data_IF_365015811616
#
_entry.id   IF_365015811616
#
_cell.length_a   1.000
_cell.length_b   1.000
_cell.length_c   1.000
_cell.angle_alpha   90.00
_cell.angle_beta   90.00
_cell.angle_gamma   90.00
#
_symmetry.space_group_name_H-M   'P 1'
#
loop_
_entity.id
_entity.type
_entity.pdbx_description
1 polymer ?
#
# COMPACT_ATOMS: atom_id res chain seq x y z
N UNK A 1 23.61 29.29 -5.35
CA UNK A 1 24.45 27.55 -5.56
C UNK A 1 23.76 26.62 -5.79
N UNK A 2 23.67 26.08 -7.04
CA UNK A 2 22.81 24.72 -7.49
C UNK A 2 24.01 23.81 -7.05
N UNK A 3 23.25 22.98 -5.95
CA UNK A 3 24.27 22.05 -6.02
C UNK A 3 23.38 21.02 -7.32
N UNK A 4 24.43 20.46 -8.24
CA UNK A 4 24.55 19.49 -9.29
C UNK A 4 23.57 18.09 -8.78
N UNK A 5 22.21 17.74 -9.58
CA UNK A 5 21.34 16.64 -8.50
C UNK A 5 22.18 15.25 -9.32
N UNK A 6 23.30 15.36 -10.01
CA UNK A 6 23.73 14.08 -10.75
C UNK A 6 25.12 13.77 -9.86
N UNK A 7 25.47 14.29 -9.33
CA UNK A 7 26.65 14.12 -8.31
C UNK A 7 26.19 13.63 -7.28
N UNK A 8 25.01 14.19 -6.59
CA UNK A 8 24.45 13.31 -5.87
C UNK A 8 23.84 11.82 -5.81
N UNK A 9 23.44 11.50 -6.83
CA UNK A 9 22.76 10.14 -8.13
C UNK A 9 23.84 8.69 -8.19
N UNK A 10 25.07 9.65 -8.29
CA UNK A 10 26.65 8.83 -8.74
C UNK A 10 26.81 8.55 -6.98
N UNK A 11 27.16 9.90 -6.12
CA UNK A 11 27.42 9.50 -4.48
C UNK A 11 26.42 8.26 -3.86
N UNK A 12 25.59 8.76 -4.36
CA UNK A 12 24.34 7.83 -3.38
C UNK A 12 24.74 6.06 -4.23
N UNK A 13 25.00 6.02 -5.61
CA UNK A 13 24.91 4.58 -6.06
C UNK A 13 26.31 4.00 -5.58
N UNK A 14 27.58 4.57 -5.58
CA UNK A 14 28.97 4.16 -5.11
C UNK A 14 28.30 3.82 -3.57
N UNK A 15 27.89 4.83 -2.51
CA UNK A 15 27.53 4.11 -0.97
C UNK A 15 26.32 3.19 -1.13
N UNK A 16 25.80 2.58 -1.83
CA UNK A 16 24.47 1.52 -2.44
C UNK A 16 25.76 0.54 -2.73
N UNK A 17 26.95 0.73 -3.14
CA UNK A 17 27.68 -0.62 -3.63
C UNK A 17 28.60 -1.57 -2.22
N UNK A 18 28.83 -0.30 -1.52
CA UNK A 18 29.64 -0.52 -0.05
C UNK A 18 28.75 -0.93 0.84
N UNK A 19 27.88 -0.56 0.92
CA UNK A 19 26.55 -0.61 2.10
C UNK A 19 26.50 -2.23 2.37
N UNK A 20 26.34 -3.02 1.77
CA UNK A 20 26.25 -4.19 2.10
C UNK A 20 27.17 -4.90 2.92
N UNK A 21 28.74 -4.91 2.55
CA UNK A 21 29.71 -5.12 3.62
C UNK A 21 30.08 -4.66 5.24
N UNK A 22 29.48 -3.30 5.68
CA UNK A 22 29.36 -3.13 6.82
C UNK A 22 28.30 -3.03 7.87
N UNK A 23 26.41 -3.34 6.96
CA UNK A 23 25.96 -3.19 7.47
C UNK A 23 25.40 -4.80 7.54
N UNK A 24 26.28 -5.53 6.83
CA UNK A 24 25.55 -7.74 7.37
C UNK A 24 25.60 -7.54 8.71
N UNK A 25 26.82 -6.94 9.64
CA UNK A 25 27.03 -7.16 10.70
C UNK A 25 26.14 -6.74 11.77
N UNK A 26 26.05 -5.40 11.63
CA UNK A 26 24.10 -4.87 12.51
C UNK A 26 23.40 -5.31 12.48
N UNK A 27 22.77 -5.78 11.10
CA UNK A 27 21.24 -6.71 10.56
C UNK A 27 21.45 -7.93 11.13
N UNK A 28 22.90 -8.93 11.33
CA UNK A 28 22.54 -9.79 12.49
C UNK A 28 22.39 -9.60 13.89
N UNK A 29 23.10 -8.72 13.98
CA UNK A 29 23.08 -8.18 15.51
C UNK A 29 21.45 -8.00 15.79
N UNK A 30 20.83 -6.83 15.20
CA UNK A 30 19.41 -6.69 15.40
C UNK A 30 18.69 -8.05 15.28
N UNK A 31 18.92 -8.63 14.23
CA UNK A 31 18.10 -10.01 14.18
C UNK A 31 18.81 -10.77 15.68
N UNK A 32 19.75 -11.09 16.41
CA UNK A 32 20.18 -11.70 17.63
C UNK A 32 19.00 -11.07 18.65
N UNK A 33 19.38 -9.73 18.46
CA UNK A 33 18.14 -8.60 20.04
C UNK A 33 16.90 -9.34 19.91
N UNK A 34 16.09 -9.33 18.52
CA UNK A 34 15.12 -9.72 18.69
C UNK A 34 14.81 -11.09 19.02
N UNK A 35 15.63 -12.07 18.59
CA UNK A 35 15.36 -13.67 18.88
C UNK A 35 15.46 -13.83 20.09
N UNK A 36 16.42 -12.70 21.54
CA UNK A 36 16.71 -12.72 22.79
C UNK A 36 14.95 -12.18 23.47
N UNK A 37 15.05 -10.95 22.73
CA UNK A 37 13.75 -10.72 23.07
C UNK A 37 12.59 -11.74 22.95
N UNK A 38 12.18 -12.34 21.84
CA UNK A 38 11.42 -13.25 21.42
C UNK A 38 11.10 -14.16 22.70
N UNK A 39 12.53 -14.43 23.08
CA UNK A 39 12.70 -15.83 23.91
C UNK A 39 12.36 -15.15 25.19
N UNK A 40 12.46 -14.27 25.74
CA UNK A 40 12.18 -13.72 27.12
C UNK A 40 11.08 -13.37 27.11
N UNK A 41 10.09 -12.60 26.00
CA UNK A 41 8.44 -12.79 25.80
C UNK A 41 7.70 -14.12 25.99
N UNK A 42 8.58 -15.29 25.69
CA UNK A 42 8.10 -16.92 25.63
C UNK A 42 7.66 -16.80 27.26
N UNK A 43 9.20 -16.41 28.05
CA UNK A 43 9.63 -16.73 29.40
C UNK A 43 8.61 -16.24 30.00
N UNK A 44 7.87 -14.97 29.67
CA UNK A 44 7.14 -14.03 30.53
C UNK A 44 5.88 -14.50 30.31
N UNK A 45 5.36 -14.93 29.46
CA UNK A 45 4.05 -15.39 28.76
C UNK A 45 3.80 -17.01 29.94
N UNK A 46 4.88 -17.80 29.71
CA UNK A 46 4.78 -18.88 30.61
C UNK A 46 4.59 -19.04 32.18
N UNK A 47 4.75 -17.56 32.26
CA UNK A 47 4.64 -17.34 33.97
C UNK A 47 4.07 -16.76 34.25
N UNK A 48 2.66 -16.46 33.68
CA UNK A 48 1.62 -16.04 33.42
C UNK A 48 1.13 -14.16 33.70
N UNK A 49 2.34 -13.24 32.81
CA UNK A 49 2.77 -12.20 33.18
C UNK A 49 1.53 -11.57 32.34
N UNK A 50 1.57 -10.15 32.56
CA UNK A 50 1.08 -9.53 31.97
C UNK A 50 0.69 -9.28 30.19
N UNK A 51 -0.07 -9.20 29.93
CA UNK A 51 -0.63 -8.89 27.94
C UNK A 51 0.50 -8.45 27.57
N UNK A 52 1.28 -8.87 26.56
CA UNK A 52 1.95 -8.39 25.27
C UNK A 52 1.54 -6.84 25.15
N UNK A 53 2.21 -5.73 25.30
CA UNK A 53 2.07 -4.51 24.63
C UNK A 53 2.57 -4.38 23.34
N UNK A 54 1.56 -3.79 22.77
CA UNK A 54 2.00 -3.84 21.24
C UNK A 54 1.75 -2.60 20.60
N UNK A 55 2.72 -1.60 20.27
CA UNK A 55 2.78 -0.36 19.65
C UNK A 55 2.03 -0.65 18.42
N UNK A 56 1.00 -0.13 17.60
CA UNK A 56 1.04 0.13 16.25
C UNK A 56 1.31 1.30 15.47
N UNK A 57 2.35 1.75 15.17
CA UNK A 57 2.58 3.30 14.70
C UNK A 57 1.75 3.96 13.56
N UNK A 58 0.74 4.59 13.67
CA UNK A 58 -0.13 5.06 12.62
C UNK A 58 0.87 6.31 11.83
N UNK A 59 1.08 6.82 10.82
CA UNK A 59 1.22 7.77 9.88
C UNK A 59 0.21 8.62 9.35
N UNK A 60 -0.95 7.34 8.59
CA UNK A 60 -1.78 8.01 7.67
C UNK A 60 -2.75 6.76 7.75
N UNK A 61 -4.27 7.03 8.12
CA UNK A 61 -5.19 6.71 7.70
C UNK A 61 -5.67 5.61 6.34
N UNK A 62 -5.16 6.54 5.57
CA UNK A 62 -4.87 5.19 4.01
C UNK A 62 -4.43 4.26 3.75
N UNK A 63 -3.29 4.04 5.01
CA UNK A 63 -1.97 2.78 5.00
C UNK A 63 -2.35 1.47 6.18
N UNK A 64 -3.69 1.76 6.33
CA UNK A 64 -4.62 1.10 7.19
C UNK A 64 -4.19 -0.94 7.16
N UNK A 65 -3.30 -1.24 6.69
CA UNK A 65 -3.40 -2.78 6.40
C UNK A 65 -3.74 -3.85 7.69
N UNK A 66 -2.75 -3.20 8.52
CA UNK A 66 -2.48 -3.84 9.76
C UNK A 66 -3.60 -3.75 11.02
N UNK A 67 -5.10 -2.84 10.85
CA UNK A 67 -6.08 -3.20 11.43
C UNK A 67 -6.41 -4.36 11.87
N UNK A 68 -6.64 -4.78 11.11
CA UNK A 68 -7.01 -6.49 11.10
C UNK A 68 -6.55 -7.28 12.27
N UNK A 69 -5.24 -7.08 12.16
CA UNK A 69 -4.60 -7.84 12.92
C UNK A 69 -4.34 -7.01 14.45
N UNK A 70 -4.48 -5.54 14.98
CA UNK A 70 -4.99 -4.71 15.71
C UNK A 70 -6.14 -5.54 16.49
N UNK A 71 -7.26 -5.49 15.79
CA UNK A 71 -8.48 -5.67 16.50
C UNK A 71 -8.18 -7.58 16.49
N UNK A 72 -8.23 -8.20 15.91
CA UNK A 72 -7.50 -9.47 16.84
C UNK A 72 -6.79 -9.59 17.68
N UNK A 73 -5.69 -8.92 18.29
CA UNK A 73 -5.00 -8.55 19.21
C UNK A 73 -5.55 -7.87 20.36
N UNK A 74 -6.42 -7.39 20.12
CA UNK A 74 -7.53 -6.53 20.80
C UNK A 74 -8.51 -7.64 21.32
N UNK A 75 -9.17 -8.21 21.00
CA UNK A 75 -9.87 -9.45 21.27
C UNK A 75 -9.33 -10.57 22.27
N UNK A 76 -8.15 -10.61 22.17
CA UNK A 76 -6.86 -12.09 22.68
C UNK A 76 -6.95 -11.22 24.03
N UNK A 77 -7.30 -11.75 25.19
CA UNK A 77 -6.53 -11.65 26.31
C UNK A 77 -5.01 -11.66 26.60
N UNK A 78 -4.17 -12.33 26.21
CA UNK A 78 -2.57 -12.14 25.85
C UNK A 78 -2.08 -10.94 25.23
N UNK A 79 -2.91 -10.15 24.37
CA UNK A 79 -2.20 -8.79 23.68
C UNK A 79 -2.96 -7.74 24.69
N UNK A 80 -2.53 -6.27 24.65
CA UNK A 80 -2.50 -4.84 24.55
C UNK A 80 -2.12 -3.72 24.02
N UNK A 81 -3.02 -4.08 22.53
CA UNK A 81 -2.22 -3.29 21.31
C UNK A 81 -2.85 -1.98 21.71
N UNK A 82 -1.84 -0.95 20.78
CA UNK A 82 -2.24 0.42 21.19
C UNK A 82 -1.69 1.01 20.14
N UNK A 83 -2.85 2.18 19.13
CA UNK A 83 -1.91 2.81 17.94
C UNK A 83 -1.09 3.95 18.92
N UNK A 84 -0.16 4.51 17.80
CA UNK A 84 0.77 5.71 18.41
C UNK A 84 0.57 6.58 17.05
N UNK A 85 -0.14 7.20 17.14
CA UNK A 85 -0.19 8.54 15.64
C UNK A 85 0.99 9.29 15.34
N UNK A 86 1.54 9.52 14.69
CA UNK A 86 2.61 10.69 14.29
C UNK A 86 2.37 11.19 12.99
N UNK A 87 2.85 12.57 13.11
CA UNK A 87 2.75 13.37 11.88
C UNK A 87 4.10 12.66 11.01
N UNK A 88 3.83 12.93 9.71
CA UNK A 88 5.29 12.77 8.47
C UNK A 88 6.00 14.12 8.74
N UNK A 89 7.44 13.65 8.50
CA UNK A 89 8.17 13.81 8.77
C UNK A 89 9.17 14.58 7.78
N UNK A 90 8.26 14.69 6.23
CA UNK A 90 9.17 15.18 4.87
C UNK A 90 8.01 16.19 4.78
N UNK A 91 6.90 15.45 4.54
CA UNK A 91 5.84 16.60 3.77
C UNK A 91 5.78 17.84 4.50
N UNK A 92 5.03 19.23 3.78
CA UNK A 92 4.99 20.42 4.74
C UNK A 92 4.33 20.17 5.60
N UNK A 93 4.70 21.30 6.72
CA UNK A 93 4.00 20.97 8.10
C UNK A 93 2.59 21.15 7.73
N UNK A 94 1.60 21.97 6.93
CA UNK A 94 0.32 22.00 7.20
C UNK A 94 -0.20 20.63 6.73
N UNK A 95 0.45 19.95 5.58
CA UNK A 95 -0.51 19.05 5.57
C UNK A 95 0.21 17.72 6.22
N UNK A 96 0.80 17.49 6.97
CA UNK A 96 1.47 17.16 8.15
C UNK A 96 0.50 16.80 9.29
N UNK A 97 0.23 17.95 9.73
CA UNK A 97 -0.43 18.20 11.05
C UNK A 97 -2.07 18.02 10.46
N UNK A 98 -2.63 18.34 9.21
CA UNK A 98 -3.72 17.37 8.98
C UNK A 98 -3.81 16.31 8.88
N UNK A 99 -2.96 15.85 8.64
CA UNK A 99 -3.28 14.00 8.18
C UNK A 99 -3.05 13.95 9.64
N UNK A 100 -1.86 14.11 10.40
CA UNK A 100 -2.21 13.52 11.92
C UNK A 100 -3.49 13.83 12.67
N UNK A 101 -3.67 15.10 12.45
CA UNK A 101 -5.53 14.89 13.22
C UNK A 101 -6.41 14.13 12.95
N UNK A 102 -6.36 14.18 11.49
CA UNK A 102 -7.58 13.00 10.76
C UNK A 102 -7.67 11.91 10.87
N UNK A 103 -5.73 10.97 10.87
CA UNK A 103 -5.89 9.99 11.39
C UNK A 103 -6.02 9.76 13.01
N UNK A 104 -5.49 10.48 13.78
CA UNK A 104 -5.63 10.61 14.90
C UNK A 104 -7.27 10.92 15.67
N UNK A 105 -7.85 11.61 15.20
CA UNK A 105 -9.10 11.34 15.18
C UNK A 105 -10.41 10.11 14.97
N UNK A 106 -9.91 9.18 13.32
CA UNK A 106 -10.27 8.51 13.15
C UNK A 106 -10.16 7.94 13.97
N UNK A 107 -9.17 7.34 14.39
CA UNK A 107 -8.73 6.24 15.44
C UNK A 107 -9.05 6.55 16.59
N UNK A 108 -9.06 7.64 17.48
CA UNK A 108 -10.29 7.86 18.60
C UNK A 108 -11.23 6.97 18.18
N UNK A 109 -12.34 7.77 17.40
CA UNK A 109 -13.49 7.82 17.23
C UNK A 109 -13.81 6.12 17.38
N UNK A 110 -13.03 5.51 16.38
CA UNK A 110 -13.06 3.98 15.98
C UNK A 110 -12.60 3.22 17.42
N UNK A 111 -12.04 3.59 18.06
CA UNK A 111 -11.22 2.11 19.13
C UNK A 111 -11.51 3.17 20.59
N UNK A 112 -11.87 4.23 21.21
CA UNK A 112 -11.87 5.15 21.90
C UNK A 112 -10.29 5.55 22.36
N UNK A 113 -10.01 6.64 23.03
CA UNK A 113 -8.60 7.83 23.54
C UNK A 113 -8.12 7.24 23.98
N UNK A 114 -8.18 6.23 24.92
CA UNK A 114 -7.36 5.18 25.60
C UNK A 114 -6.85 4.52 25.11
N UNK A 115 -6.84 4.02 23.81
CA UNK A 115 -6.37 3.11 22.55
C UNK A 115 -5.83 3.67 22.06
N UNK A 116 -5.47 5.59 21.91
CA UNK A 116 -4.61 6.07 20.98
C UNK A 116 -3.79 6.94 21.18
N UNK A 117 -2.53 6.74 21.13
CA UNK A 117 -1.60 7.66 21.72
C UNK A 117 -0.82 8.43 20.71
N UNK A 118 -0.67 10.14 21.29
CA UNK A 118 0.21 11.05 20.33
C UNK A 118 1.74 10.51 20.35
N UNK A 119 1.48 10.99 19.43
CA UNK A 119 3.32 10.10 18.89
C UNK A 119 4.38 12.03 19.34
N UNK A 120 3.48 13.36 19.33
CA UNK A 120 4.15 14.43 19.97
C UNK A 120 3.46 14.90 20.55
N UNK A 121 4.28 15.55 21.72
CA UNK A 121 3.61 16.90 22.36
C UNK A 121 4.30 18.41 22.07
N UNK A 122 3.44 19.18 21.48
CA UNK A 122 3.81 20.20 20.75
C UNK A 122 4.85 20.06 19.93
N UNK A 123 6.37 20.44 19.70
CA UNK A 123 7.30 19.99 18.59
C UNK A 123 7.94 18.63 18.92
N UNK A 124 8.38 18.14 20.37
CA UNK A 124 8.39 17.19 20.86
C UNK A 124 7.88 15.73 20.41
N UNK A 125 8.72 14.80 20.13
CA UNK A 125 8.36 13.24 19.83
C UNK A 125 8.47 12.39 20.96
N UNK A 126 7.80 11.88 21.17
CA UNK A 126 7.54 10.86 22.75
C UNK A 126 8.38 9.61 22.11
N UNK A 127 9.45 9.27 23.28
CA UNK A 127 9.80 8.18 23.29
C UNK A 127 8.83 6.78 23.85
N UNK A 128 8.57 5.65 23.26
CA UNK A 128 7.49 4.94 24.22
C UNK A 128 8.27 3.63 23.70
N UNK A 129 9.83 3.80 23.87
CA UNK A 129 10.12 2.02 23.62
C UNK A 129 10.23 1.64 24.73
N UNK A 130 10.14 1.97 25.89
CA UNK A 130 10.20 1.27 27.23
C UNK A 130 8.58 1.45 27.45
N UNK A 131 7.94 1.62 27.05
CA UNK A 131 6.01 1.22 27.52
C UNK A 131 5.77 0.04 26.50
N UNK A 132 6.24 -0.79 25.52
CA UNK A 132 5.79 -1.69 24.45
C UNK A 132 6.88 -3.03 24.46
N UNK A 133 6.42 -4.28 24.32
CA UNK A 133 7.18 -5.34 24.29
C UNK A 133 7.70 -5.57 22.40
N UNK A 134 6.16 -5.22 21.71
CA UNK A 134 6.66 -5.58 20.52
C UNK A 134 6.03 -4.26 19.41
N UNK A 135 6.28 -3.74 18.06
CA UNK A 135 5.69 -2.82 17.91
C UNK A 135 5.76 -3.54 15.72
N UNK A 136 4.61 -2.67 15.52
CA UNK A 136 4.27 -2.56 13.81
C UNK A 136 3.97 -0.92 13.33
N UNK A 137 4.45 -0.74 12.18
CA UNK A 137 4.29 0.09 11.47
C UNK A 137 3.43 -0.20 10.21
N UNK A 138 3.04 1.11 9.89
CA UNK A 138 2.60 1.11 8.39
C UNK A 138 3.56 2.27 7.25
N UNK A 139 4.21 2.93 7.84
CA UNK A 139 5.24 3.18 7.17
C UNK A 139 6.65 2.91 6.85
N UNK A 140 7.67 1.94 6.31
CA UNK A 140 8.73 1.70 6.42
C UNK A 140 10.01 2.69 6.20
N UNK A 141 9.52 4.03 5.79
CA UNK A 141 9.75 4.58 5.51
C UNK A 141 11.19 5.84 6.02
N UNK A 142 12.35 5.13 6.78
CA UNK A 142 13.02 6.21 7.26
C UNK A 142 13.17 7.86 7.60
N UNK A 143 12.94 8.34 6.02
CA UNK A 143 12.99 9.99 5.88
C UNK A 143 11.76 10.31 6.28
N UNK A 144 10.70 9.69 5.93
CA UNK A 144 9.30 10.37 6.66
C UNK A 144 8.79 9.83 8.01
N UNK A 145 10.01 9.33 9.14
CA UNK A 145 9.72 8.66 9.79
C UNK A 145 10.59 9.49 10.86
N UNK A 146 9.88 10.20 11.81
CA UNK A 146 10.73 11.05 12.85
C UNK A 146 11.99 9.52 13.75
N UNK A 147 12.73 10.29 14.05
CA UNK A 147 13.80 9.47 14.42
C UNK A 147 12.91 8.12 16.09
N UNK A 148 12.51 8.67 16.19
CA UNK A 148 11.69 7.86 17.65
C UNK A 148 11.00 6.75 17.41
N UNK A 149 10.60 6.69 16.02
CA UNK A 149 9.65 5.74 15.44
C UNK A 149 10.42 5.21 14.67
N UNK A 150 11.08 5.12 14.00
CA UNK A 150 12.20 4.42 13.00
C UNK A 150 12.38 3.26 13.33
N UNK A 151 12.22 2.11 12.50
CA UNK A 151 12.65 0.37 12.76
C UNK A 151 13.88 0.44 13.94
N UNK A 152 14.77 0.90 13.06
CA UNK A 152 16.09 0.61 13.31
C UNK A 152 16.58 1.08 15.06
N UNK A 153 15.79 2.34 15.53
CA UNK A 153 15.87 2.50 16.60
C UNK A 153 14.98 1.70 17.70
N UNK A 154 13.95 1.52 17.35
CA UNK A 154 13.11 0.16 18.16
C UNK A 154 13.98 -1.24 18.25
N UNK A 155 14.56 -1.53 16.68
CA UNK A 155 15.40 -3.08 17.29
C UNK A 155 16.48 -2.47 17.85
N UNK A 156 17.23 -1.29 17.87
CA UNK A 156 18.42 -0.78 18.89
C UNK A 156 18.21 -1.14 19.99
N UNK A 157 16.90 -1.09 20.68
CA UNK A 157 16.47 -0.68 22.12
C UNK A 157 15.91 -2.16 22.61
N UNK A 158 15.72 -3.34 21.39
CA UNK A 158 15.97 -4.86 21.34
C UNK A 158 14.05 -5.12 21.62
N UNK A 159 13.07 -4.26 20.92
CA UNK A 159 11.99 -4.18 20.49
C UNK A 159 11.67 -5.01 18.77
N UNK A 160 11.38 -5.92 19.23
CA UNK A 160 10.79 -7.22 17.93
C UNK A 160 9.68 -6.63 17.22
N UNK A 161 9.68 -6.11 15.83
CA UNK A 161 9.31 -5.24 15.13
C UNK A 161 8.35 -6.07 14.03
N UNK A 162 7.14 -6.62 13.04
CA UNK A 162 6.91 -6.85 12.08
C UNK A 162 6.08 -5.86 11.39
N UNK A 163 6.29 -6.13 10.42
CA UNK A 163 5.60 -5.27 8.97
C UNK A 163 4.39 -5.69 8.42
N UNK A 164 3.38 -5.56 8.08
CA UNK A 164 2.52 -5.71 6.89
C UNK A 164 2.06 -4.41 6.02
N UNK A 165 2.47 -5.07 4.65
CA UNK A 165 2.73 -4.10 3.75
C UNK A 165 1.26 -3.37 3.28
N UNK A 166 1.29 -1.92 3.41
CA UNK A 166 0.14 -0.56 2.83
C UNK A 166 -0.21 -0.86 1.68
N UNK A 167 0.87 -2.02 0.85
CA UNK A 167 0.37 -1.82 -0.96
C UNK A 167 0.84 -3.26 -1.00
N UNK A 168 0.25 -3.97 -2.09
CA UNK A 168 0.17 -5.52 -2.44
C UNK A 168 1.66 -5.51 -3.21
N UNK A 169 2.44 -5.90 -2.55
CA UNK A 169 4.27 -6.46 -2.82
C UNK A 169 4.42 -7.06 -4.09
N UNK A 170 5.16 -7.51 -4.52
CA UNK A 170 5.75 -8.56 -5.78
C UNK A 170 5.37 -8.31 -7.36
N UNK A 171 4.70 -7.12 -7.29
CA UNK A 171 4.49 -7.02 -9.03
C UNK A 171 5.46 -5.74 -9.76
N UNK A 172 5.93 -4.79 -8.48
CA UNK A 172 6.94 -3.91 -9.62
C UNK A 172 8.11 -3.94 -8.92
N UNK A 173 9.05 -3.14 -9.15
CA UNK A 173 10.69 -2.57 -8.71
C UNK A 173 10.52 -1.89 -7.17
N UNK A 174 9.23 -1.69 -7.24
CA UNK A 174 9.66 -1.15 -5.98
C UNK A 174 9.62 -2.35 -4.66
N UNK A 175 9.30 -3.46 -4.84
CA UNK A 175 9.04 -4.04 -4.03
C UNK A 175 10.76 -4.41 -3.38
N UNK A 176 11.67 -4.60 -4.80
CA UNK A 176 12.63 -4.99 -4.31
C UNK A 176 13.27 -3.76 -3.89
N UNK A 177 13.36 -2.42 -4.43
CA UNK A 177 13.16 -1.61 -3.89
C UNK A 177 13.65 -1.55 -2.10
N UNK A 178 12.17 -1.94 -1.78
CA UNK A 178 11.83 -1.75 -0.34
C UNK A 178 12.78 -2.95 0.28
N UNK A 179 12.60 -3.73 -0.13
CA UNK A 179 13.35 -5.18 0.50
C UNK A 179 14.84 -4.66 0.63
N UNK A 180 15.33 -3.65 0.06
CA UNK A 180 16.98 -4.08 0.06
C UNK A 180 17.16 -2.40 1.30
N UNK A 181 15.91 -2.00 1.68
CA UNK A 181 16.25 -0.87 2.66
C UNK A 181 16.75 -2.13 4.07
N UNK A 182 17.75 -0.97 4.88
CA UNK A 182 17.51 -1.50 5.73
C UNK A 182 16.72 -1.82 7.27
N UNK A 183 15.83 -0.46 6.85
CA UNK A 183 14.62 -1.33 7.65
C UNK A 183 14.03 -2.59 7.46
N UNK A 184 13.73 -3.00 6.32
CA UNK A 184 13.52 -4.32 5.91
C UNK A 184 14.22 -5.62 6.02
N UNK A 185 15.60 -5.14 6.28
CA UNK A 185 16.21 -6.55 7.47
C UNK A 185 16.23 -6.52 8.47
N UNK A 186 15.60 -5.05 9.45
CA UNK A 186 15.30 -5.23 10.72
C UNK A 186 14.18 -5.69 11.21
N UNK A 187 13.25 -5.85 10.73
CA UNK A 187 11.61 -6.28 11.23
C UNK A 187 12.46 -7.31 11.60
N UNK A 188 11.94 -8.18 12.34
CA UNK A 188 11.42 -9.71 12.83
C UNK A 188 10.84 -10.15 11.84
N UNK A 189 9.89 -10.00 11.28
CA UNK A 189 8.89 -10.57 10.67
C UNK A 189 8.38 -9.46 9.45
N UNK A 190 8.03 -9.82 8.32
CA UNK A 190 7.68 -9.41 7.35
C UNK A 190 6.58 -9.97 6.58
N UNK A 191 5.25 -10.01 7.07
CA UNK A 191 3.82 -10.53 6.66
C UNK A 191 3.08 -10.06 5.11
N UNK A 192 4.11 -11.52 4.27
CA UNK A 192 3.81 -10.86 2.87
C UNK A 192 2.67 -11.60 2.27
N UNK A 193 2.04 -11.00 1.06
CA UNK A 193 0.93 -11.35 0.43
C UNK A 193 1.04 -12.32 -0.41
N UNK A 194 2.30 -12.66 -1.21
CA UNK A 194 2.61 -14.01 -2.00
C UNK A 194 3.98 -14.62 -2.03
N UNK A 195 4.34 -15.82 -2.34
CA UNK A 195 5.44 -16.08 -2.94
C UNK A 195 6.66 -15.47 -3.91
N UNK A 196 6.04 -14.71 -4.38
CA UNK A 196 6.89 -13.83 -5.49
C UNK A 196 7.47 -13.03 -4.37
N UNK A 197 6.98 -12.43 -3.27
CA UNK A 197 8.21 -11.20 -2.44
C UNK A 197 9.07 -12.22 -1.72
N UNK A 198 8.42 -13.44 -1.59
CA UNK A 198 9.84 -14.39 -0.65
C UNK A 198 10.72 -14.52 -1.89
N UNK A 199 10.49 -14.72 -3.05
CA UNK A 199 11.28 -15.03 -4.16
C UNK A 199 12.21 -14.01 -4.28
N UNK A 200 11.89 -12.33 -4.55
CA UNK A 200 12.47 -11.47 -4.76
C UNK A 200 13.17 -11.10 -3.48
N UNK A 201 12.95 -11.30 -2.10
CA UNK A 201 14.12 -11.19 -1.26
C UNK A 201 14.81 -12.12 -0.75
N UNK A 202 14.63 -13.64 -1.47
CA UNK A 202 15.96 -14.68 -1.54
C UNK A 202 17.17 -13.83 -2.78
N UNK A 203 16.20 -13.53 -3.47
CA UNK A 203 17.37 -12.87 -4.27
C UNK A 203 18.28 -11.14 -3.87
N UNK A 204 17.28 -10.37 -3.53
CA UNK A 204 17.87 -8.75 -2.88
C UNK A 204 17.82 -8.73 -1.94
N UNK A 205 17.19 -9.28 -0.75
CA UNK A 205 17.54 -8.82 0.42
C UNK A 205 19.03 -9.53 1.41
N UNK A 206 19.32 -9.10 2.05
CA UNK A 206 20.69 -9.20 3.28
C UNK A 206 20.04 -10.61 3.45
N UNK A 207 18.98 -10.85 4.53
CA UNK A 207 18.35 -12.07 5.14
C UNK A 207 17.79 -13.37 4.43
N UNK A 208 18.04 -12.82 2.69
CA UNK A 208 18.05 -14.06 1.77
C UNK A 208 15.80 -14.30 2.12
N UNK A 209 14.98 -12.95 2.47
CA UNK A 209 13.79 -14.00 3.01
C UNK A 209 13.71 -14.35 4.25
N UNK A 210 14.75 -14.26 4.63
CA UNK A 210 14.39 -15.73 6.29
C UNK A 210 13.12 -15.26 7.07
N UNK A 211 13.16 -13.41 7.19
CA UNK A 211 11.90 -12.96 8.25
C UNK A 211 10.80 -12.92 7.25
N UNK A 212 10.64 -13.14 6.11
CA UNK A 212 9.66 -12.79 5.15
C UNK A 212 8.51 -14.17 5.84
N UNK A 213 7.42 -14.24 5.40
CA UNK A 213 6.36 -15.18 6.36
C UNK A 213 5.28 -14.90 5.00
N UNK A 214 4.79 -15.74 4.69
CA UNK A 214 3.88 -15.71 3.47
C UNK A 214 2.27 -15.64 4.33
N UNK A 215 1.50 -15.04 4.13
CA UNK A 215 0.06 -14.33 4.99
C UNK A 215 -0.86 -14.30 4.46
N UNK A 216 -0.88 -14.11 2.97
CA UNK A 216 -1.47 -13.24 2.24
C UNK A 216 -2.25 -11.90 2.34
N UNK A 217 -3.45 -11.40 1.77
CA UNK A 217 -3.53 -9.86 1.65
C UNK A 217 -4.36 -9.37 2.84
N UNK A 218 -4.11 -9.48 3.84
CA UNK A 218 -4.81 -8.84 5.27
C UNK A 218 -6.51 -8.06 5.31
N UNK A 219 -5.91 -6.54 4.17
CA UNK A 219 -7.01 -6.33 3.69
C UNK A 219 -7.97 -6.27 3.13
N UNK A 220 -7.78 -7.49 2.02
CA UNK A 220 -8.87 -8.10 1.26
C UNK A 220 -9.70 -9.39 2.28
N UNK A 221 -9.21 -9.48 3.55
CA UNK A 221 -9.90 -10.37 3.93
C UNK A 221 -11.43 -9.87 4.26
N UNK A 222 -11.28 -8.42 4.70
CA UNK A 222 -13.23 -7.70 4.64
C UNK A 222 -13.34 -7.65 3.62
N UNK A 223 -12.98 -7.99 2.53
CA UNK A 223 -13.70 -8.12 0.75
C UNK A 223 -15.23 -9.06 1.10
N UNK A 224 -14.88 -9.99 1.98
CA UNK A 224 -15.56 -11.43 1.68
C UNK A 224 -17.09 -10.71 2.63
N UNK A 225 -17.03 -10.18 3.70
CA UNK A 225 -18.28 -9.78 4.12
C UNK A 225 -18.86 -8.27 3.73
N UNK A 226 -18.17 -7.73 2.31
CA UNK A 226 -19.17 -6.58 1.67
C UNK A 226 -20.41 -6.99 0.95
N UNK A 227 -21.15 -6.29 1.05
CA UNK A 227 -22.55 -6.33 0.33
C UNK A 227 -22.47 -5.38 -0.60
N UNK A 228 -22.63 -5.58 -1.87
CA UNK A 228 -23.12 -5.03 -2.93
C UNK A 228 -24.12 -4.07 -3.10
N UNK A 229 -24.20 -3.07 -3.26
CA UNK A 229 -25.71 -2.35 -2.87
C UNK A 229 -26.15 -2.57 -4.71
N UNK A 230 -27.27 -3.05 -4.76
CA UNK A 230 -28.48 -3.44 -5.93
C UNK A 230 -28.39 -2.13 -6.96
N UNK A 231 -27.78 -2.37 -7.99
CA UNK A 231 -28.16 -1.53 -9.22
C UNK A 231 -29.21 -1.92 -10.30
N UNK A 232 -29.48 -0.91 -11.33
CA UNK A 232 -30.09 -1.03 -12.39
C UNK A 232 -28.91 -1.14 -13.53
N UNK A 233 -27.88 0.11 -13.26
CA UNK A 233 -26.96 0.80 -14.64
C UNK A 233 -25.97 0.03 -14.00
N UNK A 234 -24.99 -0.48 -15.37
CA UNK A 234 -23.65 -1.07 -14.94
C UNK A 234 -22.70 0.08 -14.41
N UNK A 235 -21.69 -0.18 -13.45
CA UNK A 235 -21.03 1.05 -13.00
C UNK A 235 -19.39 0.73 -12.68
N UNK A 236 -18.93 1.05 -13.57
CA UNK A 236 -17.30 1.00 -14.30
C UNK A 236 -16.27 1.88 -12.68
N UNK A 237 -15.62 1.21 -11.84
CA UNK A 237 -14.55 2.06 -11.38
C UNK A 237 -13.35 2.57 -11.81
N UNK A 238 -13.09 3.91 -12.18
CA UNK A 238 -12.04 4.48 -12.48
C UNK A 238 -11.07 4.99 -11.97
N UNK A 239 -9.86 4.58 -11.70
CA UNK A 239 -8.74 4.45 -11.05
C UNK A 239 -7.28 5.21 -11.34
N UNK A 240 -6.89 6.10 -11.58
CA UNK A 240 -6.06 6.70 -11.84
C UNK A 240 -4.63 6.81 -11.17
N UNK A 241 -3.59 6.48 -11.58
CA UNK A 241 -2.69 6.56 -10.71
C UNK A 241 -1.77 7.72 -10.28
N UNK A 242 -1.15 8.28 -9.08
CA UNK A 242 -0.65 9.40 -9.36
C UNK A 242 0.94 9.78 -10.10
N UNK A 243 1.40 8.80 -10.50
CA UNK A 243 2.91 8.79 -11.28
C UNK A 243 2.56 9.57 -12.47
N UNK A 244 2.58 11.14 -12.60
CA UNK A 244 2.57 11.96 -13.74
C UNK A 244 4.06 12.32 -14.22
N UNK A 245 4.95 12.36 -13.87
CA UNK A 245 6.42 12.20 -13.92
C UNK A 245 6.62 11.81 -15.30
N UNK A 246 7.49 12.30 -15.89
CA UNK A 246 8.04 11.48 -17.49
C UNK A 246 9.25 10.26 -16.99
N UNK A 247 9.20 9.44 -16.57
CA UNK A 247 9.94 8.11 -16.43
C UNK A 247 9.45 7.14 -17.07
N UNK A 248 10.22 6.19 -17.25
CA UNK A 248 10.24 4.79 -18.50
C UNK A 248 9.68 3.67 -16.83
N UNK A 249 9.54 3.96 -15.68
CA UNK A 249 8.96 3.20 -14.56
C UNK A 249 7.72 3.88 -13.79
N UNK A 250 7.04 5.26 -14.48
CA UNK A 250 5.97 5.73 -13.72
C UNK A 250 4.90 5.29 -14.43
N UNK A 251 3.96 4.22 -14.20
CA UNK A 251 2.88 3.40 -14.16
C UNK A 251 1.62 4.73 -14.78
N UNK A 252 1.58 5.48 -14.35
CA UNK A 252 0.33 6.48 -14.53
C UNK A 252 0.36 6.80 -16.31
N UNK A 253 -0.71 7.12 -16.20
CA UNK A 253 -1.29 7.19 -17.90
C UNK A 253 -2.18 8.23 -18.08
N UNK A 254 -2.60 9.13 -16.80
CA UNK A 254 -3.39 10.15 -16.65
C UNK A 254 -3.18 11.73 -17.65
N UNK A 255 -1.73 11.96 -17.53
CA UNK A 255 -1.47 13.13 -18.84
C UNK A 255 -2.06 12.85 -20.20
N UNK A 256 -1.96 11.72 -20.54
CA UNK A 256 -2.24 11.14 -21.95
C UNK A 256 -3.72 10.76 -21.78
N UNK A 257 -4.32 10.64 -21.01
CA UNK A 257 -5.46 9.79 -20.83
C UNK A 257 -7.02 11.03 -20.21
N UNK A 258 -6.24 12.49 -19.96
CA UNK A 258 -7.37 12.70 -19.33
C UNK A 258 -8.57 13.74 -20.29
N UNK A 259 -8.03 14.10 -21.43
CA UNK A 259 -9.32 14.80 -22.37
C UNK A 259 -10.55 13.53 -22.81
N UNK A 260 -9.46 12.40 -22.93
CA UNK A 260 -10.11 11.01 -23.58
C UNK A 260 -11.10 10.57 -22.23
N UNK A 261 -10.89 10.68 -21.27
CA UNK A 261 -11.82 9.96 -20.48
C UNK A 261 -13.08 11.14 -20.26
N UNK A 262 -13.43 11.90 -20.45
CA UNK A 262 -14.57 13.10 -20.18
C UNK A 262 -15.45 12.50 -21.41
N UNK A 263 -14.91 12.53 -22.70
CA UNK A 263 -15.17 11.64 -24.21
C UNK A 263 -15.99 10.15 -23.59
N UNK A 264 -15.01 9.68 -23.16
CA UNK A 264 -15.71 8.18 -22.68
C UNK A 264 -16.47 8.32 -21.91
N UNK A 265 -16.66 8.90 -20.82
CA UNK A 265 -18.30 9.20 -19.98
C UNK A 265 -19.31 9.59 -20.68
N UNK A 266 -19.23 10.96 -21.74
CA UNK A 266 -20.22 11.10 -22.91
C UNK A 266 -20.59 9.88 -24.04
N UNK A 267 -19.49 9.02 -23.75
CA UNK A 267 -20.05 8.64 -25.42
C UNK A 267 -20.97 7.21 -24.72
N UNK A 268 -20.93 6.69 -23.05
CA UNK A 268 -21.70 5.53 -22.50
C UNK A 268 -22.83 6.33 -21.50
N UNK A 269 -23.60 7.01 -21.64
CA UNK A 269 -24.87 8.11 -20.64
C UNK A 269 -25.34 6.74 -20.25
N UNK A 270 -25.62 5.50 -20.69
CA UNK A 270 -26.21 4.37 -19.86
C UNK A 270 -24.92 3.70 -18.52
N UNK A 271 -24.08 4.18 -18.72
CA UNK A 271 -22.93 3.30 -17.65
C UNK A 271 -22.59 4.68 -16.30
N UNK A 272 -22.81 3.91 -15.55
CA UNK A 272 -21.87 4.82 -14.07
C UNK A 272 -20.79 4.82 -14.09
N UNK A 273 -20.23 6.16 -14.20
CA UNK A 273 -18.84 5.70 -13.58
C UNK A 273 -18.53 6.70 -12.42
N UNK A 274 -17.70 5.70 -11.66
CA UNK A 274 -16.98 6.40 -10.23
C UNK A 274 -15.40 6.73 -10.87
N UNK A 275 -15.09 7.77 -10.88
CA UNK A 275 -13.83 8.39 -11.16
C UNK A 275 -12.96 7.90 -9.55
N UNK A 276 -12.06 7.39 -9.18
CA UNK A 276 -11.38 7.43 -7.91
C UNK A 276 -9.84 7.83 -8.29
N UNK A 277 -9.39 8.46 -8.48
CA UNK A 277 -8.23 9.14 -8.27
C UNK A 277 -7.38 9.32 -7.78
N UNK A 278 -5.91 8.56 -7.27
CA UNK A 278 -5.01 8.28 -6.50
C UNK A 278 -5.23 9.44 -5.65
N UNK A 279 -5.15 9.64 -4.57
CA UNK A 279 -5.05 10.62 -3.56
C UNK A 279 -3.89 12.35 -3.02
N UNK A 280 -3.25 11.69 -4.46
CA UNK A 280 -1.75 12.86 -4.48
C UNK A 280 -2.19 12.98 -5.76
N UNK A 281 -2.88 12.56 -7.03
CA UNK A 281 -2.82 12.88 -8.30
C UNK A 281 -3.50 14.37 -8.17
N UNK A 282 -4.45 14.72 -7.82
CA UNK A 282 -5.40 16.39 -7.80
C UNK A 282 -3.87 17.25 -7.28
N UNK A 283 -3.35 16.88 -6.34
CA UNK A 283 -2.29 18.04 -5.45
C UNK A 283 -0.67 17.90 -6.95
N UNK A 284 -0.84 16.70 -7.24
CA UNK A 284 0.76 16.56 -8.30
C UNK A 284 0.35 17.40 -9.93
N UNK A 285 -1.44 16.95 -10.05
CA UNK A 285 -1.22 18.06 -11.17
C UNK A 285 -1.31 19.26 -11.53
N UNK A 286 -2.01 20.03 -9.95
CA UNK A 286 -1.80 21.32 -9.48
C UNK A 286 -0.26 21.53 -9.73
N UNK A 287 0.64 20.67 -9.13
CA UNK A 287 1.98 21.43 -8.80
C UNK A 287 2.99 20.84 -9.80
N UNK A 288 2.29 20.69 -11.38
CA UNK A 288 3.03 20.27 -12.44
C UNK A 288 3.81 20.84 -12.47
N UNK A 289 3.81 22.45 -12.81
CA UNK A 289 4.38 23.54 -13.45
C UNK A 289 5.84 23.08 -12.85
N UNK A 290 6.42 22.36 -12.09
CA UNK A 290 7.64 22.29 -11.56
C UNK A 290 8.25 21.18 -11.89
N UNK A 291 7.50 20.04 -12.49
CA UNK A 291 7.96 18.89 -13.43
C UNK A 291 8.71 19.25 -14.96
N UNK A 292 10.32 18.86 -15.19
CA UNK A 292 10.66 19.09 -16.25
C UNK A 292 9.63 17.79 -17.25
N UNK A 293 10.35 18.54 -18.67
CA UNK A 293 9.78 17.56 -19.72
C UNK A 293 8.32 16.90 -19.73
N UNK A 294 7.24 17.61 -18.95
CA UNK A 294 5.77 17.66 -18.90
C UNK A 294 4.99 18.93 -19.30
N UNK A 295 4.03 18.66 -20.38
CA UNK A 295 3.43 19.80 -20.14
C UNK A 295 2.40 20.15 -19.21
N UNK A 296 2.46 21.36 -18.34
CA UNK A 296 1.66 21.58 -16.82
C UNK A 296 0.47 21.70 -16.50
N UNK A 297 -0.05 21.05 -16.44
CA UNK A 297 -1.67 21.65 -15.88
C UNK A 297 -1.66 22.68 -15.02
N UNK A 298 -0.99 23.41 -13.39
CA UNK A 298 -1.25 24.05 -12.62
C UNK A 298 -2.65 23.74 -12.08
N UNK A 299 -2.63 24.54 -11.31
CA UNK A 299 -3.91 24.96 -10.00
C UNK A 299 -5.32 25.15 -11.23
N UNK A 300 -5.05 26.07 -12.06
CA UNK A 300 -6.60 26.34 -12.69
C UNK A 300 -7.11 25.17 -13.63
N UNK A 301 -5.92 24.78 -14.69
CA UNK A 301 -6.73 23.82 -15.46
C UNK A 301 -6.47 22.33 -14.51
N UNK A 302 -6.15 21.94 -13.25
CA UNK A 302 -6.84 21.26 -12.43
C UNK A 302 -8.05 21.39 -12.02
N UNK A 303 -8.57 22.48 -11.71
CA UNK A 303 -9.45 22.52 -10.92
C UNK A 303 -10.77 23.15 -12.09
N UNK A 304 -10.25 23.56 -12.84
CA UNK A 304 -11.24 23.24 -14.37
C UNK A 304 -11.33 21.98 -14.99
N UNK A 305 -10.54 20.87 -14.82
CA UNK A 305 -11.27 19.62 -15.19
C UNK A 305 -12.04 18.68 -14.17
N UNK A 306 -11.56 19.21 -12.87
CA UNK A 306 -12.64 18.59 -11.59
C UNK A 306 -13.64 19.01 -12.04
N UNK A 307 -14.35 20.35 -12.00
CA UNK A 307 -15.51 21.16 -12.17
C UNK A 307 -16.28 20.37 -13.33
N UNK A 308 -14.97 20.08 -14.42
CA UNK A 308 -15.88 19.25 -15.93
C UNK A 308 -16.69 18.19 -15.75
N UNK A 309 -15.95 17.12 -14.77
CA UNK A 309 -16.04 16.17 -14.60
C UNK A 309 -17.44 15.92 -13.70
N UNK A 310 -17.15 17.09 -12.71
CA UNK A 310 -18.57 17.08 -11.79
C UNK A 310 -19.98 17.59 -12.54
N UNK A 311 -19.58 18.01 -13.56
CA UNK A 311 -20.78 18.43 -14.42
C UNK A 311 -21.81 17.25 -15.05
N UNK A 312 -20.81 15.86 -15.30
CA UNK A 312 -21.65 14.86 -16.30
C UNK A 312 -22.56 14.11 -15.24
N UNK A 313 -23.64 14.02 -15.74
CA UNK A 313 -24.57 13.28 -14.81
C UNK A 313 -24.27 11.46 -14.57
N UNK A 314 -24.14 11.23 -15.39
CA UNK A 314 -23.37 9.84 -14.77
C UNK A 314 -21.27 9.35 -14.59
N UNK A 315 -21.25 10.13 -13.97
CA UNK A 315 -20.20 10.10 -13.03
C UNK A 315 -20.49 10.57 -11.81
N UNK A 316 -19.39 9.72 -10.76
CA UNK A 316 -19.53 9.87 -9.48
C UNK A 316 -17.86 10.10 -9.36
N UNK A 317 -17.34 11.42 -8.34
CA UNK A 317 -15.99 11.58 -8.18
C UNK A 317 -16.08 11.27 -6.45
N UNK A 318 -14.86 10.10 -6.30
CA UNK A 318 -14.76 9.48 -5.12
C UNK A 318 -13.47 9.87 -5.07
N UNK A 319 -12.93 10.66 -3.92
CA UNK A 319 -12.24 11.37 -3.13
C UNK A 319 -11.72 10.80 -2.02
N UNK A 320 -12.42 9.75 -1.45
CA UNK A 320 -12.53 9.38 -0.02
C UNK A 320 -13.34 8.18 0.45
N UNK A 321 -13.38 7.44 1.66
CA UNK A 321 -13.25 6.45 1.38
C UNK A 321 -13.30 5.40 1.51
N UNK A 322 -13.66 3.97 1.87
CA UNK A 322 -13.10 2.65 1.48
C UNK A 322 -13.26 1.72 0.12
N UNK A 323 -12.36 1.60 -0.27
CA UNK A 323 -12.48 1.60 -1.99
C UNK A 323 -12.95 -0.01 -1.96
N UNK A 324 -12.90 -1.02 -0.70
CA UNK A 324 -13.74 -2.21 -1.22
C UNK A 324 -14.92 -2.25 -1.42
N UNK A 325 -15.69 -1.03 -0.91
CA UNK A 325 -16.96 -1.47 -1.23
C UNK A 325 -17.15 -0.61 -2.88
N UNK A 326 -16.59 0.18 -3.34
CA UNK A 326 -16.26 0.38 -4.73
C UNK A 326 -16.04 -0.56 -5.19
N UNK A 327 -14.93 -1.71 -5.05
CA UNK A 327 -15.13 -2.78 -5.86
C UNK A 327 -16.16 -4.04 -5.80
N UNK A 328 -17.00 -3.87 -4.56
CA UNK A 328 -17.86 -4.54 -4.56
C UNK A 328 -19.03 -3.86 -5.31
N UNK A 329 -19.23 -2.78 -5.68
CA UNK A 329 -19.88 -2.03 -6.40
C UNK A 329 -20.00 -1.86 -7.61
N UNK A 330 -18.84 -2.08 -8.48
CA UNK A 330 -18.30 -2.11 -9.27
C UNK A 330 -18.59 -3.55 -10.21
N UNK A 331 -19.11 -3.25 -11.66
CA UNK A 331 -18.60 -4.30 -12.66
C UNK A 331 -17.93 -4.59 -13.26
N UNK A 332 -17.06 -3.52 -13.28
CA UNK A 332 -15.77 -3.50 -14.10
C UNK A 332 -14.50 -1.90 -13.52
N UNK A 333 -13.20 -2.72 -13.64
CA UNK A 333 -12.61 -1.35 -13.24
C UNK A 333 -11.63 -0.74 -14.59
N UNK A 334 -11.12 0.08 -14.74
CA UNK A 334 -10.04 0.57 -15.31
C UNK A 334 -9.37 1.54 -15.09
N UNK A 335 -8.05 0.87 -15.11
CA UNK A 335 -6.83 1.12 -14.42
C UNK A 335 -5.64 1.42 -14.98
N UNK A 336 -4.41 2.36 -14.28
CA UNK A 336 -2.87 2.15 -14.47
C UNK A 336 -2.52 1.94 -12.96
N UNK A 337 -2.93 2.06 -12.22
CA UNK A 337 -2.73 1.36 -10.79
C UNK A 337 -2.15 0.31 -10.59
N UNK A 338 -0.94 0.62 -9.67
CA UNK A 338 0.01 -0.81 -9.07
C UNK A 338 -0.48 -1.41 -8.46
N UNK A 339 -1.29 -0.92 -6.96
CA UNK A 339 -1.90 -1.67 -5.99
C UNK A 339 -3.14 -2.48 -6.72
N UNK A 340 -3.56 -2.26 -7.29
CA UNK A 340 -5.20 -2.68 -7.89
C UNK A 340 -4.94 -3.31 -9.13
N UNK A 341 -3.88 -3.61 -9.35
CA UNK A 341 -3.28 -4.63 -10.76
C UNK A 341 -3.69 -6.20 -10.07
N UNK A 342 -3.21 -6.26 -8.65
CA UNK A 342 -3.29 -7.39 -7.97
C UNK A 342 -5.33 -7.64 -6.76
N UNK A 343 -5.21 -6.44 -6.30
CA UNK A 343 -6.58 -6.19 -5.62
C UNK A 343 -7.83 -6.66 -6.40
N UNK A 344 -7.81 -5.87 -7.57
CA UNK A 344 -9.20 -5.88 -8.00
C UNK A 344 -9.84 -7.08 -7.94
N UNK A 345 -8.80 -8.21 -8.54
CA UNK A 345 -8.30 -9.57 -9.04
C UNK A 345 -9.45 -10.33 -7.46
N UNK A 346 -9.80 -9.93 -6.68
CA UNK A 346 -10.32 -10.64 -5.82
C UNK A 346 -11.75 -10.89 -6.04
N UNK A 347 -12.38 -9.63 -6.70
CA UNK A 347 -13.92 -9.35 -7.19
C UNK A 347 -13.72 -10.41 -8.22
N UNK A 348 -12.88 -10.99 -9.04
CA UNK A 348 -13.30 -11.92 -10.56
C UNK A 348 -14.28 -11.53 -11.23
N UNK A 349 -14.19 -9.83 -11.14
CA UNK A 349 -14.89 -9.05 -12.46
C UNK A 349 -13.68 -8.32 -13.16
N UNK A 350 -14.21 -8.46 -14.33
CA UNK A 350 -13.28 -7.78 -15.59
C UNK A 350 -12.60 -6.70 -15.27
N UNK A 351 -11.10 -6.58 -15.89
CA UNK A 351 -10.91 -5.57 -15.60
C UNK A 351 -9.74 -4.82 -16.67
N UNK A 352 -9.71 -3.75 -16.34
CA UNK A 352 -8.92 -3.34 -18.02
C UNK A 352 -7.59 -2.22 -17.34
N UNK A 353 -6.45 -2.70 -17.53
CA UNK A 353 -5.14 -1.92 -17.84
C UNK A 353 -5.11 -0.89 -18.66
N UNK A 354 -4.81 0.27 -18.18
CA UNK A 354 -4.07 1.21 -18.74
C UNK A 354 -2.92 1.33 -19.44
N UNK A 355 -2.11 1.14 -20.46
CA UNK A 355 -1.09 1.07 -20.83
C UNK A 355 -0.07 2.08 -21.57
N UNK A 356 0.66 2.76 -20.68
CA UNK A 356 1.80 3.38 -21.35
C UNK A 356 2.55 3.10 -22.09
N UNK A 357 2.54 3.73 -23.33
CA UNK A 357 3.95 3.21 -24.32
C UNK A 357 4.92 3.26 -24.29
N UNK A 358 5.50 4.56 -23.00
CA UNK A 358 6.82 4.84 -23.02
C UNK A 358 7.38 3.88 -21.56
N UNK A 359 6.72 2.95 -21.19
CA UNK A 359 7.03 2.51 -19.92
C UNK A 359 7.76 1.46 -20.07
N UNK A 360 9.38 0.98 -19.33
CA UNK A 360 10.31 0.41 -19.82
C UNK A 360 9.60 -1.14 -18.98
N UNK A 361 8.72 -2.46 -19.76
CA UNK A 361 8.09 -3.50 -19.24
C UNK A 361 8.91 -3.75 -18.03
N UNK A 362 9.85 -4.49 -18.57
CA UNK A 362 11.19 -5.15 -17.93
C UNK A 362 11.65 -4.53 -16.50
N UNK A 363 11.97 -2.97 -16.34
CA UNK A 363 12.27 -2.20 -15.21
C UNK A 363 11.36 -2.09 -14.52
N UNK A 364 9.88 -2.03 -15.09
CA UNK A 364 8.95 -2.25 -13.84
C UNK A 364 8.09 -2.96 -13.29
N UNK A 365 7.80 -3.94 -13.98
CA UNK A 365 7.00 -4.90 -13.74
C UNK A 365 7.95 -6.17 -13.29
N UNK A 366 7.76 -6.80 -11.84
CA UNK A 366 8.02 -8.09 -11.61
C UNK A 366 7.46 -9.38 -12.32
N UNK A 367 7.55 -10.71 -12.30
CA UNK A 367 6.97 -11.62 -12.76
C UNK A 367 5.41 -12.17 -12.26
N UNK A 368 5.28 -11.26 -10.95
CA UNK A 368 3.79 -11.18 -10.63
C UNK A 368 2.85 -10.30 -11.42
N UNK A 369 3.60 -8.78 -11.49
CA UNK A 369 2.81 -7.84 -11.93
C UNK A 369 2.62 -8.35 -13.82
N UNK A 370 3.61 -9.17 -14.10
CA UNK A 370 3.39 -9.78 -15.71
C UNK A 370 2.13 -10.21 -15.93
N UNK A 371 1.77 -11.68 -15.11
CA UNK A 371 1.15 -12.30 -14.93
C UNK A 371 -0.50 -11.36 -14.08
N UNK A 372 -0.40 -10.61 -13.72
CA UNK A 372 -1.35 -9.54 -13.34
C UNK A 372 -1.89 -9.09 -14.69
N UNK A 373 -0.73 -8.52 -15.04
CA UNK A 373 -1.34 -7.90 -16.70
C UNK A 373 -2.10 -8.90 -17.50
N UNK A 374 -1.33 -10.13 -17.63
CA UNK A 374 -2.12 -10.87 -18.43
C UNK A 374 -3.46 -11.28 -18.14
N UNK A 375 -4.12 -10.91 -16.83
CA UNK A 375 -5.17 -11.12 -16.22
C UNK A 375 -6.48 -9.97 -16.71
N UNK A 376 -5.82 -9.03 -17.32
CA UNK A 376 -6.19 -8.06 -17.71
C UNK A 376 -6.30 -7.52 -19.30
N UNK A 377 -7.29 -6.63 -19.33
CA UNK A 377 -7.73 -6.57 -20.46
C UNK A 377 -6.74 -4.83 -20.77
N UNK A 378 -5.55 -5.34 -21.87
CA UNK A 378 -4.41 -4.35 -22.12
C UNK A 378 -4.92 -3.55 -23.36
N UNK A 379 -5.28 -2.05 -22.53
CA UNK A 379 -5.59 -0.76 -23.14
C UNK A 379 -4.45 -0.29 -23.68
N UNK A 380 -4.06 -0.19 -24.99
CA UNK A 380 -3.06 1.10 -25.66
C UNK A 380 -3.87 2.43 -26.30
N UNK A 381 -4.92 2.13 -26.32
CA UNK A 381 -5.28 3.38 -26.89
C UNK A 381 -7.06 3.58 -26.35
N UNK A 382 -7.33 4.41 -27.17
CA UNK A 382 -8.77 5.07 -26.14
C UNK A 382 -10.05 4.29 -27.17
N UNK A 383 -9.97 4.09 -28.53
CA UNK A 383 -10.53 2.57 -28.73
C UNK A 383 -10.64 1.47 -28.24
N UNK A 384 -9.42 0.86 -27.72
CA UNK A 384 -9.28 -0.30 -26.92
C UNK A 384 -10.57 0.39 -25.82
N UNK A 385 -10.53 1.03 -24.91
CA UNK A 385 -11.25 1.25 -24.04
C UNK A 385 -12.66 1.66 -23.62
N UNK A 386 -12.84 1.92 -25.22
CA UNK A 386 -14.10 2.40 -25.85
C UNK A 386 -14.96 0.73 -26.08
N UNK A 387 -14.05 -0.16 -26.51
CA UNK A 387 -14.32 -1.58 -26.62
C UNK A 387 -14.72 -2.31 -25.82
N UNK A 388 -13.65 -2.10 -24.75
CA UNK A 388 -13.86 -2.96 -23.49
C UNK A 388 -15.40 -2.53 -22.58
N UNK A 389 -15.78 -1.25 -22.34
CA UNK A 389 -16.99 -0.76 -21.95
C UNK A 389 -17.95 -1.42 -22.87
N UNK A 390 -18.04 -1.12 -24.24
CA UNK A 390 -19.24 -1.81 -24.77
C UNK A 390 -19.12 -3.47 -24.84
N UNK A 391 -17.91 -4.51 -25.42
CA UNK A 391 -17.93 -5.57 -25.72
C UNK A 391 -18.10 -6.72 -24.17
N UNK A 392 -17.33 -5.96 -23.58
CA UNK A 392 -16.88 -6.52 -21.79
C UNK A 392 -17.74 -6.54 -20.99
N UNK A 393 -18.03 -5.06 -20.84
CA UNK A 393 -18.66 -4.79 -19.76
C UNK A 393 -20.55 -4.13 -20.45
N UNK A 394 -21.19 -4.12 -20.97
CA UNK A 394 -22.02 -3.93 -21.28
C UNK A 394 -22.89 -5.43 -22.38
N UNK A 395 -22.23 -5.94 -23.12
CA UNK A 395 -22.56 -7.11 -23.75
C UNK A 395 -22.32 -8.15 -22.96
N UNK A 396 -21.31 -8.01 -22.04
CA UNK A 396 -20.88 -9.56 -21.26
C UNK A 396 -19.99 -10.05 -22.00
N UNK A 397 -18.96 -10.08 -22.79
CA UNK A 397 -18.14 -10.77 -23.67
C UNK A 397 -16.70 -10.96 -22.65
N UNK A 398 -16.67 -11.41 -21.79
CA UNK A 398 -15.83 -11.69 -20.74
C UNK A 398 -15.12 -13.19 -20.72
N UNK A 399 -14.26 -12.87 -22.19
CA UNK A 399 -13.25 -13.96 -21.99
C UNK A 399 -12.32 -14.56 -21.41
N UNK A 400 -11.66 -13.57 -21.01
CA UNK A 400 -10.72 -13.73 -19.74
C UNK A 400 -11.31 -14.30 -18.39
N UNK A 401 -12.65 -14.14 -18.09
CA UNK A 401 -13.19 -14.10 -16.95
C UNK A 401 -12.53 -16.05 -16.10
N UNK A 402 -12.24 -16.87 -16.67
CA UNK A 402 -11.95 -18.40 -16.60
C UNK A 402 -10.40 -18.47 -16.05
N UNK A 403 -10.22 -17.79 -16.99
CA UNK A 403 -8.20 -17.20 -16.73
C UNK A 403 -7.89 -16.94 -15.46
N UNK A 404 -8.77 -15.78 -15.54
CA UNK A 404 -8.53 -14.55 -14.29
C UNK A 404 -8.77 -15.32 -13.20
N UNK A 405 -10.36 -15.92 -13.33
CA UNK A 405 -10.50 -16.21 -11.81
C UNK A 405 -9.72 -17.36 -11.43
N UNK A 406 -9.59 -18.70 -12.35
CA UNK A 406 -8.25 -19.57 -11.77
C UNK A 406 -6.97 -18.74 -11.16
N UNK A 407 -6.42 -17.91 -11.93
CA UNK A 407 -5.48 -17.32 -11.43
C UNK A 407 -5.07 -16.19 -10.43
N UNK A 408 -6.24 -15.43 -9.79
CA UNK A 408 -6.67 -15.33 -8.52
C UNK A 408 -6.40 -16.20 -7.65
N UNK A 409 -7.63 -17.20 -7.63
CA UNK A 409 -7.22 -18.23 -6.65
C UNK A 409 -6.07 -19.15 -6.41
N UNK A 410 -5.54 -19.11 -7.34
CA UNK A 410 -4.37 -19.62 -7.36
C UNK A 410 -3.21 -19.18 -6.83
N UNK A 411 -2.65 -17.83 -7.06
CA UNK A 411 -2.17 -16.98 -6.80
C UNK A 411 -1.90 -15.85 -6.09
N UNK A 412 -3.01 -15.55 -6.09
CA UNK A 412 -3.42 -13.93 -5.42
C UNK A 412 -3.83 -13.73 -4.17
N UNK A 413 -4.91 -14.81 -4.03
CA UNK A 413 -5.79 -15.18 -2.57
C UNK A 413 -5.12 -16.47 -1.72
N UNK A 414 -3.82 -16.01 -1.23
CA UNK A 414 -3.64 -16.69 -0.89
C UNK A 414 -3.99 -16.99 0.50
N UNK A 415 -4.85 -17.82 1.65
CA UNK A 415 -4.69 -17.56 2.71
C UNK A 415 -6.50 -16.60 3.05
N UNK A 416 -6.92 -15.97 2.25
CA UNK A 416 -7.97 -15.66 1.72
C UNK A 416 -9.01 -16.71 2.24
N UNK A 417 -9.96 -15.85 3.01
CA UNK A 417 -10.09 -14.88 3.99
C UNK A 417 -9.38 -14.30 5.19
N UNK A 418 -8.57 -15.50 5.50
CA UNK A 418 -8.34 -15.41 7.04
C UNK A 418 -6.55 -15.13 6.52
N UNK A 419 -6.06 -14.30 5.69
CA UNK A 419 -5.15 -13.52 5.84
C UNK A 419 -4.08 -12.93 7.31
N UNK A 420 -5.49 -12.65 8.15
CA UNK A 420 -5.61 -12.05 9.50
C UNK A 420 -4.97 -12.79 10.32
N UNK A 421 -5.61 -13.87 10.50
CA UNK A 421 -5.65 -14.91 11.37
C UNK A 421 -4.31 -16.14 11.02
N UNK A 422 -3.63 -16.19 10.37
CA UNK A 422 -2.57 -16.28 9.54
C UNK A 422 -1.29 -15.55 10.63
N UNK A 423 -1.40 -14.60 10.43
CA UNK A 423 -0.51 -13.28 10.83
C UNK A 423 -0.61 -13.48 12.70
N UNK A 424 -1.69 -13.58 13.37
CA UNK A 424 -1.90 -13.74 14.64
C UNK A 424 -1.62 -15.18 15.50
N UNK A 425 -1.87 -15.79 14.58
CA UNK A 425 -1.14 -17.45 14.85
C UNK A 425 0.23 -17.35 14.85
N UNK A 426 0.74 -17.13 13.88
CA UNK A 426 2.09 -16.90 13.65
C UNK A 426 3.11 -16.49 14.68
N UNK A 427 2.67 -15.06 15.05
CA UNK A 427 2.96 -14.01 16.84
C UNK A 427 2.89 -15.33 17.61
N UNK A 428 1.61 -15.44 17.93
CA UNK A 428 1.00 -16.46 19.33
C UNK A 428 2.00 -17.66 19.31
N UNK A 429 2.58 -18.56 18.23
CA UNK A 429 3.28 -19.50 18.08
C UNK A 429 4.75 -19.08 18.38
N UNK A 430 5.06 -18.12 17.91
CA UNK A 430 6.36 -17.82 18.41
C UNK A 430 6.69 -16.63 19.67
N UNK A 431 5.46 -16.58 20.42
CA UNK A 431 5.36 -16.21 22.12
C UNK A 431 5.20 -17.27 22.69
N UNK A 432 5.05 -18.82 22.49
CA UNK A 432 4.79 -19.68 22.99
C UNK A 432 3.21 -19.47 23.62
N UNK A 433 2.45 -18.96 23.03
CA UNK A 433 0.85 -19.12 23.40
C UNK A 433 -0.41 -19.89 22.54
N UNK A 434 0.23 -20.98 21.97
CA UNK A 434 -0.51 -21.51 21.31
C UNK A 434 -0.98 -23.04 21.81
#
# INVERSE_FOLDING_TARGET
MQFNKSFFFVVKSVAEWTKPFFIRPLIFTYQRRCARSIKRLQRQNKNGKSPIRVAFLQMYITSNQDIPVFERMLADKNFDPYFIVYPDYYRAKSFSDDMYRRTKSFLEDKYGIERVLAGKCGDIYIDFTDKFDMMTTNNPYANMTPPQFRIEYWTKKGIPSFYISYFYMGRCYVTEWNLKMLSFSCFWRIFVENNYVIKIAKQCQVLKGRNCILTGCLKMDAYLDIVPVPRTRKRILVAPHHTIEPSEVSVGCFMEYADKFLDLVQSFPQVDFVFRPHPQLRQKLAGSQKLKGLIPWGEKKTNAYFDALRKEPNLIISEEGDYLQEFADSDALIHDSGSFLAEYLYTGKPCAYVYRNTINREKTFKELGEKCIAAHYVMYCHDDVKRFVQSVVLDGNDEKKVEREQFAKREIMVNYPHSSDVVLKHIKNALGMA
#
